data_IF_515085936946
#
_entry.id   IF_515085936946
#
_cell.length_a   1.000
_cell.length_b   1.000
_cell.length_c   1.000
_cell.angle_alpha   90.00
_cell.angle_beta   90.00
_cell.angle_gamma   90.00
#
_symmetry.space_group_name_H-M   'P 1'
#
loop_
_entity.id
_entity.type
_entity.pdbx_description
1 polymer ?
#
# COMPACT_ATOMS: atom_id res chain seq x y z
N UNK A 1 -19.86 1.59 2.42
CA UNK A 1 -18.63 1.86 2.18
C UNK A 1 -18.18 0.68 3.26
N UNK A 2 -17.39 0.37 2.88
CA UNK A 2 -15.91 -0.92 3.33
C UNK A 2 -15.17 -0.40 4.62
N UNK A 3 -15.10 0.35 5.42
CA UNK A 3 -14.14 0.64 6.78
C UNK A 3 -14.14 -0.44 7.53
N UNK A 4 -12.66 -1.23 6.97
CA UNK A 4 -11.99 -2.10 7.27
C UNK A 4 -10.85 -1.39 7.92
N UNK A 5 -10.89 -0.35 8.96
CA UNK A 5 -10.58 -0.06 10.03
C UNK A 5 -9.45 -0.93 10.32
N UNK A 6 -8.23 -0.71 10.64
CA UNK A 6 -7.35 -1.08 11.30
C UNK A 6 -8.30 -1.80 12.66
N UNK A 7 -7.64 -3.00 12.91
CA UNK A 7 -7.96 -3.61 14.22
C UNK A 7 -7.65 -3.54 15.42
N UNK A 8 -7.04 -2.12 15.48
CA UNK A 8 -5.94 -1.80 16.56
C UNK A 8 -5.86 -0.22 16.41
N UNK A 9 -6.16 0.74 17.66
CA UNK A 9 -6.30 1.71 17.52
C UNK A 9 -4.63 2.84 17.16
N UNK A 10 -3.58 1.99 17.35
CA UNK A 10 -2.45 1.91 16.68
C UNK A 10 -1.27 1.11 15.91
N UNK A 11 -0.85 1.65 15.51
CA UNK A 11 -0.23 0.43 14.57
C UNK A 11 1.42 -0.44 15.71
N UNK A 12 1.31 0.20 16.70
CA UNK A 12 2.22 -0.90 17.74
C UNK A 12 1.78 -1.91 18.01
N UNK A 13 0.63 -1.74 18.34
CA UNK A 13 -0.36 -3.41 18.97
C UNK A 13 -0.87 -3.99 18.27
N UNK A 14 -0.68 -4.08 16.40
CA UNK A 14 -0.99 -4.73 15.69
C UNK A 14 -0.11 -6.07 15.78
N UNK A 15 -0.17 -6.94 16.65
CA UNK A 15 0.27 -8.71 16.71
C UNK A 15 0.68 -9.48 15.46
N UNK A 16 0.45 -8.98 13.91
CA UNK A 16 0.52 -9.63 12.91
C UNK A 16 1.33 -8.74 12.33
N UNK A 17 1.82 -7.70 12.64
CA UNK A 17 3.07 -6.59 12.20
C UNK A 17 4.51 -6.84 12.41
N UNK A 18 5.11 -6.39 11.77
CA UNK A 18 6.67 -6.81 12.64
C UNK A 18 7.47 -5.66 13.92
N UNK A 19 6.72 -4.72 13.68
CA UNK A 19 6.46 -3.58 14.47
C UNK A 19 6.31 -3.85 16.04
N UNK A 20 5.79 -4.28 16.79
CA UNK A 20 5.90 -4.88 18.20
C UNK A 20 6.89 -6.13 18.63
N UNK A 21 7.18 -6.13 17.53
CA UNK A 21 8.27 -7.48 17.94
C UNK A 21 9.80 -6.92 17.96
N UNK A 22 9.98 -6.12 16.59
CA UNK A 22 11.03 -5.15 16.39
C UNK A 22 11.29 -4.21 18.04
N UNK A 23 10.22 -3.25 18.67
CA UNK A 23 10.37 -2.45 19.39
C UNK A 23 10.81 -3.29 20.95
N UNK A 24 10.30 -4.48 20.93
CA UNK A 24 10.88 -5.74 21.91
C UNK A 24 12.02 -6.36 21.48
N UNK A 25 12.91 -5.86 20.24
CA UNK A 25 14.07 -6.39 19.90
C UNK A 25 13.95 -7.82 19.93
N UNK A 26 13.48 -8.46 19.37
CA UNK A 26 12.72 -9.91 18.86
C UNK A 26 14.03 -10.27 17.77
N UNK A 27 14.60 -11.45 18.31
CA UNK A 27 16.04 -11.81 17.82
C UNK A 27 15.28 -12.60 16.53
N UNK A 28 14.37 -12.87 16.11
CA UNK A 28 13.78 -13.66 14.29
C UNK A 28 13.88 -12.12 13.76
N UNK A 29 13.88 -10.98 13.97
CA UNK A 29 13.86 -9.86 13.21
C UNK A 29 14.84 -8.99 13.28
N UNK A 30 15.08 -9.02 11.92
CA UNK A 30 16.83 -8.68 11.58
C UNK A 30 16.97 -6.84 11.57
N UNK A 31 17.99 -6.82 12.80
CA UNK A 31 18.67 -5.61 13.49
C UNK A 31 19.36 -4.77 11.99
N UNK A 32 18.93 -5.37 10.88
CA UNK A 32 19.36 -4.78 9.69
C UNK A 32 19.08 -2.96 9.39
N UNK A 33 20.81 -1.97 9.03
CA UNK A 33 20.15 -0.57 8.98
C UNK A 33 19.05 -0.08 8.12
N UNK A 34 17.87 0.00 9.17
CA UNK A 34 16.55 0.44 8.06
C UNK A 34 16.69 2.20 7.86
N UNK A 35 17.32 2.56 7.00
CA UNK A 35 17.41 3.72 5.96
C UNK A 35 16.21 4.31 6.91
N UNK A 36 15.86 5.13 7.68
CA UNK A 36 15.24 6.16 8.20
C UNK A 36 13.63 5.45 9.09
N UNK A 37 14.45 5.15 10.17
CA UNK A 37 13.09 5.62 11.34
C UNK A 37 13.76 6.46 12.01
N UNK A 38 13.49 7.68 11.83
CA UNK A 38 13.84 9.13 12.22
C UNK A 38 12.50 8.93 13.53
N UNK A 39 12.38 9.69 14.47
CA UNK A 39 11.82 10.16 15.37
C UNK A 39 9.88 10.23 15.35
N UNK A 40 10.33 10.77 14.33
CA UNK A 40 8.46 10.70 13.64
C UNK A 40 8.23 9.73 13.20
N UNK A 41 8.51 9.05 12.77
CA UNK A 41 8.01 7.70 11.93
C UNK A 41 7.12 6.31 12.66
N UNK A 42 7.17 6.88 14.18
CA UNK A 42 5.80 5.55 14.89
C UNK A 42 4.44 6.72 14.23
N UNK A 43 4.79 8.34 14.59
CA UNK A 43 3.52 9.45 14.41
C UNK A 43 2.90 8.97 12.92
N UNK A 44 3.39 9.02 12.52
CA UNK A 44 3.33 8.68 10.35
C UNK A 44 2.73 7.39 10.70
N UNK A 45 3.51 6.63 11.04
CA UNK A 45 2.63 5.48 11.04
C UNK A 45 1.25 5.23 12.05
N UNK A 46 1.09 5.87 12.52
CA UNK A 46 -0.45 6.33 13.68
C UNK A 46 -0.85 7.01 12.68
N UNK A 47 -0.93 8.48 12.31
CA UNK A 47 -1.56 8.98 11.50
C UNK A 47 -2.55 8.49 10.34
N UNK A 48 -3.93 8.93 10.19
CA UNK A 48 -4.94 7.63 9.43
C UNK A 48 -4.53 8.41 8.00
N UNK A 49 -4.64 7.55 7.05
CA UNK A 49 -4.51 8.19 5.50
C UNK A 49 -6.17 9.09 5.19
N UNK A 50 -6.03 10.13 4.34
CA UNK A 50 -6.91 10.58 3.99
C UNK A 50 -7.95 9.90 3.14
N UNK A 51 -9.32 10.34 3.11
CA UNK A 51 -10.03 9.46 2.19
C UNK A 51 -9.62 8.99 0.69
N UNK A 52 -8.69 10.50 0.16
CA UNK A 52 -8.65 9.98 -1.10
C UNK A 52 -7.51 9.33 -1.47
N UNK A 53 -6.50 9.08 -0.45
CA UNK A 53 -5.33 7.93 -0.10
C UNK A 53 -6.03 6.36 -0.04
N UNK A 54 -6.92 6.17 -0.22
CA UNK A 54 -7.40 5.00 0.77
C UNK A 54 -8.28 4.57 -0.45
N UNK A 55 -8.91 5.51 -0.91
CA UNK A 55 -9.61 5.26 -2.43
C UNK A 55 -8.37 5.31 -3.86
N UNK A 56 -7.02 5.54 -3.80
CA UNK A 56 -6.12 5.43 -4.20
C UNK A 56 -5.58 4.40 -3.93
N UNK A 57 -5.51 3.21 -3.35
CA UNK A 57 -4.73 2.38 -2.46
C UNK A 57 -5.90 1.45 -2.67
N UNK A 58 -7.14 1.16 -2.30
CA UNK A 58 -8.08 0.28 -2.73
C UNK A 58 -8.48 0.28 -3.76
N UNK A 59 -8.11 1.01 -5.17
CA UNK A 59 -7.89 1.20 -6.51
C UNK A 59 -6.88 0.16 -6.59
N UNK A 60 -5.59 0.63 -6.56
CA UNK A 60 -4.64 -0.42 -6.88
C UNK A 60 -4.62 -1.71 -6.61
N UNK A 61 -5.18 -2.10 -5.33
CA UNK A 61 -5.40 -3.35 -4.74
C UNK A 61 -6.44 -4.52 -5.86
N UNK A 62 -7.66 -3.62 -5.63
CA UNK A 62 -8.68 -4.05 -6.64
C UNK A 62 -8.45 -4.44 -7.68
N UNK A 63 -7.41 -3.46 -8.39
CA UNK A 63 -7.61 -3.59 -9.89
C UNK A 63 -5.76 -4.69 -9.97
N UNK A 64 -5.46 -4.80 -9.33
CA UNK A 64 -3.91 -4.96 -8.90
C UNK A 64 -2.87 -4.01 -10.18
N UNK A 65 -3.19 -2.73 -10.09
CA UNK A 65 -2.06 -1.85 -10.59
C UNK A 65 -1.13 -1.65 -9.56
N UNK A 66 0.04 -1.38 -9.81
CA UNK A 66 1.04 -0.39 -9.57
C UNK A 66 0.63 0.53 -8.50
N UNK A 67 0.56 1.01 -7.41
CA UNK A 67 0.30 1.75 -6.60
C UNK A 67 1.81 3.29 -6.61
N UNK A 68 1.46 4.18 -7.07
CA UNK A 68 2.27 5.77 -6.90
C UNK A 68 2.09 6.56 -8.23
N UNK A 69 2.74 7.45 -8.78
CA UNK A 69 2.35 8.69 -9.57
C UNK A 69 1.99 7.73 -11.01
N UNK A 70 1.71 8.83 -12.27
CA UNK A 70 1.06 8.17 -13.27
C UNK A 70 2.24 7.28 -14.35
N UNK A 71 3.42 7.90 -14.17
CA UNK A 71 4.32 7.91 -14.82
C UNK A 71 5.36 6.11 -14.47
N UNK A 72 5.38 6.33 -13.15
CA UNK A 72 5.57 5.16 -12.87
C UNK A 72 4.67 4.21 -12.24
N UNK A 73 3.43 4.40 -12.31
CA UNK A 73 2.64 3.17 -12.51
C UNK A 73 2.13 2.50 -14.16
N UNK A 74 2.61 3.13 -14.90
CA UNK A 74 2.87 3.20 -16.54
C UNK A 74 4.26 1.96 -16.86
N UNK A 75 5.25 2.52 -16.40
CA UNK A 75 6.50 2.22 -16.52
C UNK A 75 6.58 1.08 -15.83
N UNK A 76 5.92 0.64 -14.26
CA UNK A 76 5.97 -0.33 -13.73
C UNK A 76 5.19 -1.55 -14.38
N UNK A 77 3.74 -1.32 -14.86
CA UNK A 77 2.98 -1.69 -15.35
C UNK A 77 3.68 -2.25 -16.49
N UNK A 78 4.44 -1.81 -17.32
CA UNK A 78 5.32 -2.07 -18.48
C UNK A 78 6.52 -3.40 -18.03
N UNK A 79 6.99 -3.24 -16.70
CA UNK A 79 8.33 -3.73 -16.64
C UNK A 79 7.91 -5.19 -15.70
N UNK A 80 6.35 -5.28 -15.22
CA UNK A 80 6.06 -6.30 -14.60
C UNK A 80 5.13 -6.82 -15.56
N UNK A 81 4.87 -6.77 -16.91
CA UNK A 81 3.68 -7.24 -17.48
C UNK A 81 2.19 -7.22 -17.25
N UNK A 82 1.84 -6.47 -16.59
CA UNK A 82 0.65 -5.76 -15.67
C UNK A 82 0.06 -4.99 -16.38
N UNK A 83 0.32 -4.25 -17.62
CA UNK A 83 -0.45 -3.24 -18.36
C UNK A 83 -2.13 -3.58 -18.57
N UNK A 84 -2.47 -4.76 -18.62
CA UNK A 84 -3.70 -5.62 -18.44
C UNK A 84 -4.62 -4.41 -17.08
N UNK A 85 -4.07 -4.10 -16.33
CA UNK A 85 -4.44 -3.86 -15.03
C UNK A 85 -4.98 -2.26 -15.69
N UNK A 86 -4.44 -1.77 -16.04
CA UNK A 86 -4.90 -0.54 -17.09
C UNK A 86 -5.91 -0.17 -17.61
N UNK A 87 -6.39 -1.13 -18.11
CA UNK A 87 -7.01 -1.29 -19.20
C UNK A 87 -8.76 -1.53 -18.71
N UNK A 88 -9.73 -0.77 -18.90
CA UNK A 88 -11.29 -0.98 -18.84
C UNK A 88 -11.11 -2.55 -18.15
N UNK A 89 -12.12 -2.72 -17.19
CA UNK A 89 -12.46 -3.69 -17.12
C UNK A 89 -13.85 -4.44 -17.74
N UNK A 90 -13.72 -5.85 -18.43
CA UNK A 90 -14.84 -6.32 -19.50
C UNK A 90 -14.58 -5.95 -21.04
N UNK A 91 -15.45 -6.81 -21.73
CA UNK A 91 -15.23 -6.49 -23.36
C UNK A 91 -14.99 -4.90 -23.51
N UNK A 92 -14.37 -4.75 -24.59
CA UNK A 92 -13.61 -3.80 -24.96
C UNK A 92 -14.75 -2.67 -25.41
N UNK A 93 -15.26 -1.93 -25.61
CA UNK A 93 -16.51 -1.05 -26.04
C UNK A 93 -16.16 -1.25 -27.76
N UNK A 94 -17.15 -1.69 -28.64
CA UNK A 94 -17.20 -1.35 -30.22
C UNK A 94 -17.01 0.15 -30.13
N UNK A 95 -15.77 0.17 -30.93
CA UNK A 95 -15.79 1.37 -31.50
C UNK A 95 -16.28 1.62 -32.72
N UNK A 96 -17.48 2.50 -33.06
CA UNK A 96 -17.55 3.04 -33.89
C UNK A 96 -17.04 3.76 -35.28
N UNK A 97 -16.48 3.31 -36.16
CA UNK A 97 -15.60 3.48 -36.57
C UNK A 97 -16.48 4.79 -37.78
#
# INVERSE_FOLDING_TARGET
MRTEQMATARTEDWKWSSLPGWQRGDRWLGKGEVPVRDEGWLERGNEPLSAADLERLWHSVSRGRPYGGESWTRETAIWLGLESCLRPRGRPRKVQA
#
